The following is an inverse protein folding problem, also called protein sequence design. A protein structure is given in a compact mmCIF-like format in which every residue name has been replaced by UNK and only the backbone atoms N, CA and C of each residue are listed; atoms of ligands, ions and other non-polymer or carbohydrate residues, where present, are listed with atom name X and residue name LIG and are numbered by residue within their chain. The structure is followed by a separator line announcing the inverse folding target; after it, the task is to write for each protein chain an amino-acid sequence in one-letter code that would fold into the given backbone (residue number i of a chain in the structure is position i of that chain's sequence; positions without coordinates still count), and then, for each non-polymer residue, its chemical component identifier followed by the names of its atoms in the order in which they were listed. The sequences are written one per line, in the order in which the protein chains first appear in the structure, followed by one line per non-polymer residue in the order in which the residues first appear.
data_IF_613659463885
#
_entry.id   IF_613659463885
#
_cell.length_a   1.000
_cell.length_b   1.000
_cell.length_c   1.000
_cell.angle_alpha   90.00
_cell.angle_beta   90.00
_cell.angle_gamma   90.00
#
_symmetry.space_group_name_H-M   'P 1'
#
loop_
_entity.id
_entity.type
_entity.pdbx_description
1 polymer ?
#
# COMPACT_ATOMS: atom_id res chain seq x y z
N UNK A 1 -7.87 -5.58 -6.96
CA UNK A 1 -8.72 -4.10 -6.87
C UNK A 1 -7.76 -2.95 -6.40
N UNK A 2 -6.98 -3.08 -5.34
CA UNK A 2 -5.44 -1.69 -5.16
C UNK A 2 -4.36 -1.78 -5.81
N UNK A 3 -4.16 -3.25 -6.49
CA UNK A 3 -3.17 -3.27 -7.26
C UNK A 3 -1.91 -3.08 -6.56
N UNK A 4 -1.32 -3.53 -5.20
CA UNK A 4 -0.21 -3.46 -4.68
C UNK A 4 1.07 -4.89 -5.65
N UNK A 5 2.42 -4.24 -5.03
CA UNK A 5 3.20 -5.18 -5.19
C UNK A 5 3.69 -6.23 -3.95
N UNK A 6 3.46 -5.66 -2.97
CA UNK A 6 4.12 -6.40 -1.74
C UNK A 6 2.45 -6.28 -0.41
N UNK A 7 1.89 -7.32 -0.07
CA UNK A 7 1.17 -7.25 0.57
C UNK A 7 1.64 -8.09 1.94
N UNK A 8 1.47 -7.10 3.08
CA UNK A 8 2.04 -7.74 4.49
C UNK A 8 1.55 -7.84 5.41
N UNK A 9 1.63 -9.20 6.24
CA UNK A 9 0.52 -9.88 7.05
C UNK A 9 1.24 -9.46 8.47
N UNK A 10 0.60 -9.58 9.85
CA UNK A 10 1.01 -9.61 10.97
C UNK A 10 1.56 -8.16 11.64
N UNK A 11 0.68 -7.14 10.97
CA UNK A 11 0.50 -5.62 11.72
C UNK A 11 -0.78 -5.42 11.95
N UNK A 12 -0.79 -4.15 12.82
CA UNK A 12 -1.83 -3.80 12.99
C UNK A 12 -2.93 -2.92 11.63
N UNK A 13 -4.31 -2.62 11.48
CA UNK A 13 -4.59 -1.89 10.39
C UNK A 13 -3.90 -0.65 10.30
N UNK A 14 -3.41 -0.18 9.21
CA UNK A 14 -2.87 0.90 8.54
C UNK A 14 -1.34 0.98 9.24
N UNK A 15 -0.66 -0.33 10.13
CA UNK A 15 1.05 0.58 10.27
C UNK A 15 1.59 0.82 9.31
N UNK A 16 1.45 0.16 8.07
CA UNK A 16 2.54 1.01 6.86
C UNK A 16 2.46 2.71 7.27
N UNK A 17 1.28 3.22 7.60
CA UNK A 17 1.15 4.81 7.73
C UNK A 17 2.50 5.19 8.73
N UNK A 18 3.10 4.16 9.50
CA UNK A 18 4.07 4.95 10.90
C UNK A 18 5.37 4.34 9.91
N UNK A 19 5.64 3.57 9.07
CA UNK A 19 6.89 3.21 8.34
C UNK A 19 7.43 4.19 7.77
N UNK A 20 9.00 4.42 8.40
CA UNK A 20 10.41 5.36 7.51
C UNK A 20 10.60 4.44 6.97
N UNK A 21 11.20 2.84 7.05
CA UNK A 21 12.14 2.15 6.60
C UNK A 21 11.41 0.97 6.56
N UNK A 22 11.10 -0.15 5.28
CA UNK A 22 11.22 -1.52 5.75
C UNK A 22 12.39 -2.48 4.58
N UNK A 23 12.42 -3.70 5.29
CA UNK A 23 13.32 -4.33 4.61
C UNK A 23 12.30 -5.87 4.33
N UNK A 24 12.62 -6.26 3.86
CA UNK A 24 11.86 -7.37 3.21
C UNK A 24 12.80 -8.72 2.41
N UNK A 25 12.98 -9.63 3.22
CA UNK A 25 14.17 -10.27 2.98
C UNK A 25 15.64 -9.71 3.03
N UNK A 26 16.53 -9.67 2.35
CA UNK A 26 17.45 -8.98 2.13
C UNK A 26 17.67 -7.74 1.73
N UNK A 27 16.12 -7.22 0.67
CA UNK A 27 16.13 -5.79 0.33
C UNK A 27 15.71 -4.98 0.76
N UNK A 28 16.55 -3.95 1.20
CA UNK A 28 15.76 -2.66 1.99
C UNK A 28 15.09 -1.41 0.85
N UNK A 29 14.14 -0.93 1.61
CA UNK A 29 13.16 0.09 0.74
C UNK A 29 13.29 1.04 1.99
N UNK A 30 13.00 2.36 1.66
CA UNK A 30 12.19 3.34 2.20
C UNK A 30 10.86 3.86 1.32
N UNK A 31 10.61 4.18 2.51
CA UNK A 31 8.81 4.50 2.22
C UNK A 31 8.82 6.20 1.48
N UNK A 32 8.40 6.41 0.37
CA UNK A 32 8.60 7.46 -0.31
C UNK A 32 7.01 8.34 -0.01
N UNK A 33 5.82 7.64 0.16
CA UNK A 33 4.55 8.78 0.01
C UNK A 33 3.66 7.56 0.30
N UNK A 34 2.77 8.43 0.57
CA UNK A 34 1.05 7.99 0.63
C UNK A 34 0.99 7.72 -0.72
N UNK A 35 -0.11 6.58 -1.06
CA UNK A 35 -0.04 5.83 -2.50
C UNK A 35 -1.90 6.66 -2.61
N UNK A 36 -2.30 7.60 -3.60
CA UNK A 36 -3.06 8.11 -3.80
C UNK A 36 -4.13 7.56 -3.98
N UNK A 37 -5.49 7.18 -4.58
CA UNK A 37 -6.73 6.09 -4.87
C UNK A 37 -7.05 6.64 -6.02
N UNK A 38 -7.18 6.22 -7.52
CA UNK A 38 -7.58 6.66 -8.54
C UNK A 38 -8.83 6.05 -8.36
N UNK A 39 -9.92 6.05 -9.44
CA UNK A 39 -11.28 5.51 -9.47
C UNK A 39 -11.17 3.75 -10.13
N UNK A 40 -9.76 3.15 -10.76
CA UNK A 40 -9.32 2.22 -11.18
C UNK A 40 -9.59 1.03 -10.18
N UNK A 41 -10.01 1.56 -8.36
CA UNK A 41 -9.86 0.85 -7.43
C UNK A 41 -11.74 0.87 -7.52
N UNK A 42 -12.24 1.10 -8.22
CA UNK A 42 -13.69 1.07 -8.55
C UNK A 42 -14.02 -0.24 -9.61
N UNK A 43 -14.00 -0.57 -10.03
CA UNK A 43 -13.84 -1.54 -11.32
C UNK A 43 -13.73 -3.10 -10.59
N UNK A 44 -14.72 -3.90 -10.98
CA UNK A 44 -14.88 -4.96 -10.64
C UNK A 44 -14.09 -5.87 -11.74
N UNK A 45 -13.10 -6.55 -11.19
CA UNK A 45 -11.96 -6.98 -12.03
C UNK A 45 -12.67 -8.50 -12.53
N UNK A 46 -13.69 -8.98 -12.67
CA UNK A 46 -14.11 -10.04 -13.07
C UNK A 46 -14.73 -9.65 -13.98
N UNK A 47 -15.98 -8.91 -13.93
CA UNK A 47 -16.79 -7.91 -14.95
C UNK A 47 -16.32 -6.87 -15.92
N UNK A 48 -15.65 -6.19 -15.60
CA UNK A 48 -15.24 -4.18 -15.75
C UNK A 48 -16.22 -3.81 -15.62
N UNK A 49 -17.14 -3.70 -14.68
CA UNK A 49 -18.32 -3.37 -14.15
C UNK A 49 -17.42 -1.69 -13.77
N UNK A 50 -17.82 -0.73 -13.44
CA UNK A 50 -17.41 0.24 -12.90
C UNK A 50 -18.49 0.87 -11.43
N UNK A 51 -18.18 0.68 -10.24
CA UNK A 51 -18.70 1.48 -8.94
C UNK A 51 -18.40 2.26 -8.52
N UNK A 52 -18.76 2.44 -7.21
CA UNK A 52 -17.80 4.04 -6.33
C UNK A 52 -17.23 2.84 -5.22
N UNK A 53 -17.46 1.87 -4.82
CA UNK A 53 -17.15 0.75 -3.88
C UNK A 53 -15.30 0.88 -4.28
N UNK A 54 -14.10 1.13 -3.62
CA UNK A 54 -14.24 1.42 -2.35
C UNK A 54 -14.24 2.35 -1.89
N UNK A 55 -13.92 3.28 -2.57
CA UNK A 55 -13.54 4.91 -2.62
C UNK A 55 -14.38 5.61 -1.86
N UNK A 56 -15.81 5.57 -2.03
CA UNK A 56 -16.74 5.98 -1.19
C UNK A 56 -16.42 5.58 0.00
N UNK A 57 -16.36 4.81 0.41
CA UNK A 57 -16.20 4.29 2.12
C UNK A 57 -15.18 4.74 2.82
N UNK A 58 -13.66 4.57 1.91
CA UNK A 58 -12.61 5.57 2.16
C UNK A 58 -12.59 6.36 2.03
N UNK A 59 -13.49 7.46 1.12
CA UNK A 59 -13.32 8.71 1.58
C UNK A 59 -14.02 9.01 2.53
N UNK A 60 -14.86 8.65 3.45
CA UNK A 60 -15.45 9.07 4.65
C UNK A 60 -14.08 9.09 6.08
N UNK A 61 -12.95 8.37 5.93
CA UNK A 61 -11.72 8.32 6.84
C UNK A 61 -10.59 8.05 6.26
N UNK A 62 -10.49 8.58 5.34
CA UNK A 62 -9.03 8.37 4.57
C UNK A 62 -8.72 9.47 3.43
N UNK A 63 -9.71 10.36 3.14
CA UNK A 63 -9.57 11.54 2.35
C UNK A 63 -9.06 12.71 3.41
N UNK A 64 -7.76 13.32 2.41
CA UNK A 64 -6.93 14.48 2.76
C UNK A 64 -6.35 15.21 1.42
N UNK A 65 -6.24 16.06 1.78
CA UNK A 65 -5.89 17.01 0.13
C UNK A 65 -6.89 16.96 -0.73
N UNK A 66 -7.88 16.45 -1.20
CA UNK A 66 -8.94 16.10 -2.09
C UNK A 66 -8.79 14.49 -2.18
N UNK A 67 -7.50 13.57 -1.84
CA UNK A 67 -7.49 12.49 -2.30
C UNK A 67 -7.74 11.70 -1.20
N UNK A 68 -7.95 10.43 -2.12
CA UNK A 68 -8.49 9.14 -0.80
C UNK A 68 -6.84 8.21 -0.76
N UNK A 69 -6.40 8.24 0.30
CA UNK A 69 -5.09 7.33 0.68
C UNK A 69 -5.48 6.01 0.98
N UNK A 70 -4.55 5.05 0.52
CA UNK A 70 -4.47 3.71 1.11
C UNK A 70 -3.02 2.78 0.64
N UNK A 71 -2.70 2.51 1.38
CA UNK A 71 -0.67 2.15 1.01
C UNK A 71 0.30 3.12 0.50
N UNK A 72 1.31 2.59 0.57
CA UNK A 72 2.67 3.09 0.59
C UNK A 72 3.23 3.09 -0.33
N UNK A 73 4.04 4.08 -1.33
CA UNK A 73 5.04 4.07 -2.20
C UNK A 73 6.53 3.30 -1.78
N UNK A 74 7.17 2.40 -2.46
CA UNK A 74 8.22 1.58 -1.82
C UNK A 74 9.02 2.58 -2.94
N UNK A 75 10.82 2.66 -2.19
CA UNK A 75 11.65 2.50 -2.76
C UNK A 75 13.02 1.82 -2.56
N UNK A 76 13.33 1.36 -3.69
CA UNK A 76 14.35 0.23 -3.18
C UNK A 76 15.88 0.86 -3.00
N UNK A 77 16.37 0.55 -2.27
CA UNK A 77 17.55 0.96 -2.01
C UNK A 77 18.93 0.14 -2.52
N UNK A 78 18.73 -1.20 -2.66
CA UNK A 78 19.46 -1.97 -3.51
C UNK A 78 18.62 -2.97 -4.15
N UNK A 79 19.37 -4.06 -4.86
CA UNK A 79 19.19 -5.03 -6.23
C UNK A 79 18.69 -6.17 -5.60
N UNK A 80 17.69 -7.01 -5.16
CA UNK A 80 17.77 -8.72 -5.14
C UNK A 80 15.94 -9.15 -5.25
N UNK A 81 16.45 -10.56 -4.60
CA UNK A 81 15.24 -10.91 -5.26
C UNK A 81 14.63 -10.62 -3.15
N UNK A 82 12.60 -10.63 -3.84
CA UNK A 82 11.76 -10.97 -2.49
C UNK A 82 11.32 -11.94 -2.59
N UNK A 83 10.70 -13.15 -2.19
CA UNK A 83 9.96 -13.78 -2.19
C UNK A 83 8.47 -14.10 -0.81
N UNK A 84 7.86 -14.59 -1.36
CA UNK A 84 6.25 -15.02 -0.29
C UNK A 84 6.75 -16.02 0.64
N UNK A 85 6.63 -14.90 1.75
CA UNK A 85 7.06 -15.63 3.12
C UNK A 85 8.50 -15.10 3.91
N UNK A 86 9.00 -14.02 3.31
CA UNK A 86 10.14 -13.47 3.68
C UNK A 86 9.59 -12.11 4.54
N UNK A 87 10.46 -12.43 5.96
CA UNK A 87 10.84 -11.64 7.09
C UNK A 87 10.33 -9.99 6.66
N UNK A 88 9.55 -9.29 7.46
CA UNK A 88 9.47 -7.98 7.12
C UNK A 88 9.93 -7.50 8.63
N UNK A 89 10.87 -6.16 8.70
CA UNK A 89 11.51 -5.28 9.12
C UNK A 89 10.75 -3.83 8.88
N UNK A 90 10.82 -3.74 10.16
CA UNK A 90 10.14 -1.74 9.93
C UNK A 90 10.61 -1.27 10.75
N UNK A 91 11.15 0.09 10.33
CA UNK A 91 11.72 1.28 11.74
C UNK A 91 10.28 2.26 11.13
N UNK A 92 9.70 3.06 12.31
CA UNK A 92 9.14 3.72 12.57
C UNK A 92 8.99 5.19 12.26
N UNK A 93 8.73 5.79 12.21
CA UNK A 93 8.68 7.32 11.93
C UNK A 93 8.73 8.18 13.44
#
# INVERSE_FOLDING_TARGET
RFRPNFVVRGCGPYAEDGWSRIRIGDVPFRVAEACPRCAITTVDQRTGARGKEPLRTLATYRKSDGEVFFGRNLIHDALGTVSVGDPVETTLR
#
